data_IF_501503958592
#
_entry.id   IF_501503958592
#
_cell.length_a   1.000
_cell.length_b   1.000
_cell.length_c   1.000
_cell.angle_alpha   90.00
_cell.angle_beta   90.00
_cell.angle_gamma   90.00
#
_symmetry.space_group_name_H-M   'P 1'
#
loop_
_entity.id
_entity.type
_entity.pdbx_description
1 polymer ?
#
# COMPACT_ATOMS: atom_id res chain seq x y z
N UNK A 1 -32.31 -12.72 -12.72
CA UNK A 1 -31.43 -13.58 -12.36
C UNK A 1 -29.92 -12.92 -11.39
N UNK A 2 -29.42 -11.63 -11.61
CA UNK A 2 -28.62 -11.67 -10.68
C UNK A 2 -28.91 -11.08 -9.63
N UNK A 3 -30.46 -10.11 -9.45
CA UNK A 3 -30.65 -9.21 -8.08
C UNK A 3 -31.33 -10.26 -7.33
N UNK A 4 -32.34 -11.33 -7.56
CA UNK A 4 -32.46 -12.40 -6.78
C UNK A 4 -31.54 -13.40 -6.24
N UNK A 5 -30.19 -13.58 -7.03
CA UNK A 5 -29.03 -14.33 -6.18
C UNK A 5 -28.70 -13.37 -5.35
N UNK A 6 -28.16 -12.07 -5.59
CA UNK A 6 -27.63 -11.38 -4.40
C UNK A 6 -28.64 -10.99 -3.23
N UNK A 7 -29.89 -10.91 -3.37
CA UNK A 7 -30.72 -11.20 -2.15
C UNK A 7 -30.56 -12.21 -1.22
N UNK A 8 -30.97 -13.69 -1.97
CA UNK A 8 -30.82 -14.71 -1.92
C UNK A 8 -29.50 -14.79 -1.14
N UNK A 9 -28.35 -14.70 -1.54
CA UNK A 9 -27.00 -14.68 -1.11
C UNK A 9 -26.98 -13.76 0.24
N UNK A 10 -27.35 -12.45 0.43
CA UNK A 10 -27.54 -12.02 1.34
C UNK A 10 -28.31 -12.43 2.74
N UNK A 11 -29.44 -12.55 2.45
CA UNK A 11 -30.22 -13.24 3.21
C UNK A 11 -29.25 -14.25 3.81
N UNK A 12 -29.18 -15.60 3.33
CA UNK A 12 -28.18 -16.64 3.71
C UNK A 12 -26.88 -16.35 4.36
N UNK A 13 -26.12 -15.83 4.09
CA UNK A 13 -25.32 -15.01 5.29
C UNK A 13 -25.43 -14.08 6.26
N UNK A 14 -26.97 -13.31 6.45
CA UNK A 14 -27.69 -12.91 7.65
C UNK A 14 -27.90 -14.24 8.80
N UNK A 15 -28.63 -15.17 8.40
CA UNK A 15 -29.11 -16.42 8.78
C UNK A 15 -27.79 -17.21 8.92
N UNK A 16 -26.67 -17.31 8.47
CA UNK A 16 -25.47 -17.86 8.91
C UNK A 16 -24.80 -17.52 9.92
N UNK A 17 -24.09 -15.80 9.99
CA UNK A 17 -23.55 -14.66 10.43
C UNK A 17 -24.00 -14.74 12.06
N UNK A 18 -26.21 -14.09 11.55
CA UNK A 18 -26.63 -13.85 12.99
C UNK A 18 -27.66 -14.54 13.84
N UNK A 19 -28.32 -15.31 12.41
CA UNK A 19 -29.29 -15.71 13.22
C UNK A 19 -29.07 -17.16 13.74
N UNK A 20 -28.26 -17.83 13.33
CA UNK A 20 -28.09 -19.71 13.73
C UNK A 20 -26.93 -19.18 15.27
N UNK A 21 -26.32 -17.87 15.49
CA UNK A 21 -25.34 -18.17 16.76
C UNK A 21 -26.29 -17.27 17.60
N UNK A 22 -27.51 -16.47 17.36
CA UNK A 22 -28.46 -16.31 18.35
C UNK A 22 -29.19 -17.28 18.90
N UNK A 23 -29.92 -17.88 17.58
CA UNK A 23 -30.37 -19.28 18.02
C UNK A 23 -30.31 -20.69 18.99
N UNK A 24 -28.48 -20.44 18.68
CA UNK A 24 -27.85 -21.90 19.34
C UNK A 24 -27.24 -21.25 20.55
N UNK A 25 -26.73 -20.07 20.91
CA UNK A 25 -26.12 -19.59 22.47
C UNK A 25 -27.43 -18.86 23.07
N UNK A 26 -27.77 -18.19 22.06
CA UNK A 26 -29.32 -17.15 22.78
C UNK A 26 -28.99 -15.49 22.26
N UNK A 27 -29.85 -15.13 22.28
CA UNK A 27 -29.62 -13.47 21.38
C UNK A 27 -28.59 -12.74 21.89
N UNK A 28 -28.25 -12.39 22.74
CA UNK A 28 -27.11 -11.65 23.85
C UNK A 28 -25.73 -12.32 23.36
N UNK A 29 -25.26 -13.84 23.73
CA UNK A 29 -24.14 -13.97 23.10
C UNK A 29 -24.15 -14.17 21.64
N UNK A 30 -25.03 -14.71 21.04
CA UNK A 30 -24.76 -14.60 19.05
C UNK A 30 -24.81 -13.02 18.67
N UNK A 31 -24.86 -11.69 19.24
CA UNK A 31 -24.79 -10.49 18.61
C UNK A 31 -23.75 -10.41 19.35
N UNK A 32 -22.99 -11.08 20.19
CA UNK A 32 -21.54 -10.42 21.21
C UNK A 32 -20.57 -11.04 20.14
N UNK A 33 -20.85 -12.56 19.52
CA UNK A 33 -19.93 -13.26 18.64
C UNK A 33 -19.71 -12.66 17.31
N UNK A 34 -21.18 -11.88 16.80
CA UNK A 34 -20.79 -11.62 15.51
C UNK A 34 -20.22 -10.38 15.54
N UNK A 35 -20.20 -9.10 16.81
CA UNK A 35 -19.68 -7.72 16.56
C UNK A 35 -18.20 -7.95 16.55
N UNK A 36 -17.63 -9.37 17.67
CA UNK A 36 -16.23 -9.72 17.88
C UNK A 36 -15.80 -10.27 16.59
N UNK A 37 -16.28 -11.28 15.79
CA UNK A 37 -16.04 -11.31 14.71
C UNK A 37 -16.20 -10.63 13.54
N UNK A 38 -16.98 -9.52 13.45
CA UNK A 38 -16.35 -8.34 12.46
C UNK A 38 -15.85 -7.36 12.87
N UNK A 39 -15.63 -6.81 14.08
CA UNK A 39 -14.22 -5.94 14.40
C UNK A 39 -12.94 -6.96 14.36
N UNK A 40 -12.63 -8.00 14.81
CA UNK A 40 -11.56 -8.53 14.40
C UNK A 40 -11.21 -8.79 12.41
N UNK A 41 -12.03 -9.18 12.07
CA UNK A 41 -12.11 -9.70 11.09
C UNK A 41 -11.46 -8.12 10.34
N UNK A 42 -12.59 -7.00 10.87
CA UNK A 42 -12.23 -5.62 9.94
C UNK A 42 -11.11 -5.18 10.71
N UNK A 43 -10.34 -5.40 11.56
CA UNK A 43 -9.34 -4.78 11.99
C UNK A 43 -8.14 -5.50 11.58
N UNK A 44 -8.07 -6.90 11.30
CA UNK A 44 -7.23 -7.52 10.43
C UNK A 44 -6.87 -7.04 8.90
N UNK A 45 -8.07 -6.89 8.47
CA UNK A 45 -8.00 -6.54 7.06
C UNK A 45 -7.75 -4.80 7.06
N UNK A 46 -7.86 -4.01 7.73
CA UNK A 46 -7.76 -2.72 7.74
C UNK A 46 -6.40 -2.45 7.67
N UNK A 47 -5.57 -3.76 9.21
CA UNK A 47 -4.41 -3.25 9.60
C UNK A 47 -3.66 -3.49 7.96
N UNK A 48 -3.58 -4.82 7.48
CA UNK A 48 -2.80 -4.97 6.03
C UNK A 48 -2.88 -4.54 5.15
N UNK A 49 -4.15 -3.95 5.16
CA UNK A 49 -4.29 -2.81 4.14
C UNK A 49 -3.50 -1.30 3.99
N UNK A 50 -3.61 -0.64 5.30
CA UNK A 50 -2.69 0.28 5.56
C UNK A 50 -1.26 0.00 5.61
N UNK A 51 -1.14 -1.29 6.44
CA UNK A 51 0.52 -1.71 6.02
C UNK A 51 1.69 -1.39 4.35
N UNK A 52 0.32 -2.16 3.68
CA UNK A 52 0.59 -1.87 2.36
C UNK A 52 1.17 -0.37 1.73
N UNK A 53 0.17 0.34 1.87
CA UNK A 53 0.25 1.31 1.88
C UNK A 53 1.18 2.71 2.43
N UNK A 54 2.07 2.22 3.69
CA UNK A 54 2.45 3.31 4.46
C UNK A 54 3.79 3.79 3.64
N UNK A 55 3.53 5.00 3.65
CA UNK A 55 4.43 6.40 2.80
C UNK A 55 5.21 6.91 3.47
N UNK A 56 5.93 6.42 4.25
CA UNK A 56 7.55 7.10 4.25
C UNK A 56 7.95 8.07 3.48
N UNK A 57 7.69 8.97 3.30
CA UNK A 57 8.41 10.52 2.62
C UNK A 57 7.67 10.54 1.11
N UNK A 58 6.48 10.10 1.24
CA UNK A 58 5.60 10.53 -0.48
C UNK A 58 4.33 11.20 0.04
N UNK A 59 4.99 13.19 -1.03
CA UNK A 59 3.75 13.70 -0.88
C UNK A 59 3.29 13.50 -2.06
N UNK A 60 1.88 14.39 -2.65
CA UNK A 60 1.46 14.63 -3.57
C UNK A 60 1.97 15.93 -3.91
N UNK A 61 2.03 16.09 -5.49
CA UNK A 61 2.40 17.59 -6.60
C UNK A 61 1.39 18.51 -5.56
N UNK A 62 1.76 19.41 -5.07
CA UNK A 62 1.37 20.32 -4.41
C UNK A 62 0.78 21.77 -5.93
N UNK A 63 -0.13 21.64 -6.46
CA UNK A 63 -0.81 22.82 -7.55
C UNK A 63 -0.01 24.56 -6.74
N UNK A 64 1.04 24.75 -7.71
CA UNK A 64 1.56 26.24 -7.39
C UNK A 64 0.19 27.06 -7.85
N UNK A 65 0.35 28.41 -6.66
CA UNK A 65 -0.97 29.64 -7.22
C UNK A 65 0.02 30.52 -7.52
N UNK A 66 1.24 30.51 -8.04
CA UNK A 66 2.22 31.27 -8.41
C UNK A 66 2.61 30.60 -10.24
N UNK A 67 2.14 31.55 -11.20
CA UNK A 67 3.21 31.53 -12.29
C UNK A 67 4.20 31.72 -12.56
N UNK A 68 5.01 31.16 -12.01
CA UNK A 68 6.49 31.07 -12.66
C UNK A 68 7.31 29.77 -13.10
N UNK A 69 7.18 30.20 -14.68
CA UNK A 69 7.08 29.26 -15.59
C UNK A 69 9.08 29.04 -15.09
N UNK A 70 9.65 27.57 -15.13
CA UNK A 70 10.75 27.19 -15.12
C UNK A 70 10.80 26.56 -16.84
N UNK A 71 11.83 26.78 -17.60
CA UNK A 71 12.27 26.21 -18.66
C UNK A 71 12.29 24.70 -18.93
N UNK A 72 11.02 24.15 -19.44
CA UNK A 72 11.07 23.07 -19.82
C UNK A 72 9.79 22.02 -19.98
N UNK A 73 8.65 22.93 -20.28
CA UNK A 73 7.34 22.59 -20.81
C UNK A 73 6.42 21.15 -20.02
N UNK A 74 6.68 21.08 -18.90
CA UNK A 74 5.70 20.03 -18.11
C UNK A 74 5.04 21.12 -16.70
N UNK A 75 4.04 21.40 -17.01
CA UNK A 75 2.98 22.03 -15.58
C UNK A 75 2.66 20.92 -14.71
N UNK A 76 3.64 20.87 -13.63
CA UNK A 76 3.53 20.40 -12.35
C UNK A 76 4.43 20.39 -11.85
N UNK A 77 4.40 20.54 -10.31
CA UNK A 77 5.14 21.16 -9.23
C UNK A 77 6.03 20.14 -8.60
N UNK A 78 6.94 20.24 -9.06
CA UNK A 78 7.41 18.15 -8.09
C UNK A 78 6.78 18.14 -6.73
N UNK A 79 6.67 16.65 -6.79
CA UNK A 79 6.20 16.27 -5.18
C UNK A 79 7.13 16.52 -4.46
N UNK A 80 6.79 16.92 -3.29
CA UNK A 80 7.58 17.66 -2.10
C UNK A 80 6.78 17.11 -0.62
N UNK A 81 7.90 16.00 -0.02
CA UNK A 81 7.29 15.94 2.00
C UNK A 81 7.47 17.68 2.59
N UNK A 82 6.77 17.49 3.58
CA UNK A 82 6.78 18.60 4.61
C UNK A 82 8.17 18.76 4.91
N UNK A 83 8.90 17.91 4.96
CA UNK A 83 10.72 18.60 4.75
C UNK A 83 11.32 18.59 3.65
N UNK A 84 10.76 19.15 2.33
CA UNK A 84 11.05 19.65 1.19
C UNK A 84 11.73 18.60 0.10
N UNK A 85 11.87 17.40 0.47
CA UNK A 85 12.53 16.50 -0.06
C UNK A 85 11.70 15.19 -0.68
N UNK A 86 11.84 14.32 -1.51
CA UNK A 86 10.90 13.00 -2.19
C UNK A 86 12.06 11.96 -1.79
N UNK A 87 11.36 10.94 -1.77
CA UNK A 87 11.94 9.44 -1.62
C UNK A 87 12.44 9.30 -3.24
N UNK A 88 11.86 9.82 -4.51
CA UNK A 88 12.40 9.64 -5.30
C UNK A 88 13.47 10.52 -5.69
N UNK A 89 13.89 11.64 -5.15
CA UNK A 89 15.08 12.60 -4.90
C UNK A 89 16.44 11.93 -3.90
N UNK A 90 16.05 11.49 -3.26
CA UNK A 90 16.92 9.98 -2.25
C UNK A 90 17.46 9.03 -3.02
N UNK A 91 16.14 8.10 -3.38
CA UNK A 91 16.37 7.01 -3.94
C UNK A 91 17.40 7.36 -5.46
N UNK A 92 17.41 8.54 -6.27
CA UNK A 92 17.59 9.03 -7.25
C UNK A 92 19.16 9.77 -7.04
N UNK A 93 19.36 9.90 -6.08
CA UNK A 93 20.90 10.49 -5.23
C UNK A 93 21.52 9.35 -5.26
N UNK A 94 20.93 8.44 -4.34
CA UNK A 94 21.56 7.25 -4.17
C UNK A 94 22.19 6.57 -5.35
N UNK A 95 21.14 6.14 -6.24
CA UNK A 95 20.89 5.52 -7.49
C UNK A 95 22.65 6.37 -8.58
N UNK A 96 22.01 7.55 -8.49
CA UNK A 96 22.85 7.79 -8.97
C UNK A 96 24.48 8.11 -8.78
N UNK A 97 24.78 8.27 -7.20
CA UNK A 97 26.14 7.43 -6.61
C UNK A 97 26.18 6.13 -6.97
N UNK A 98 25.18 5.22 -7.46
CA UNK A 98 25.84 3.44 -8.04
C UNK A 98 25.77 3.39 -9.26
N UNK A 99 25.15 4.39 -9.88
CA UNK A 99 24.87 3.79 -11.12
C UNK A 99 25.07 5.23 -12.10
N UNK A 100 26.38 5.54 -13.18
CA UNK A 100 26.70 6.86 -13.72
C UNK A 100 25.44 7.17 -15.04
N UNK A 101 24.73 6.49 -15.45
CA UNK A 101 23.63 6.31 -16.07
C UNK A 101 22.39 6.14 -15.60
N UNK A 102 21.62 6.85 -14.78
CA UNK A 102 20.20 7.07 -14.64
C UNK A 102 19.27 7.15 -15.87
N UNK A 103 18.32 6.51 -15.92
CA UNK A 103 16.69 7.12 -17.19
C UNK A 103 16.08 7.97 -16.45
N UNK A 104 16.13 9.03 -16.81
CA UNK A 104 14.83 9.98 -16.70
C UNK A 104 13.42 9.16 -16.63
N UNK A 105 12.85 9.36 -15.42
CA UNK A 105 11.38 8.92 -15.40
C UNK A 105 10.54 10.09 -15.10
N UNK A 106 9.69 10.78 -15.73
CA UNK A 106 8.70 11.60 -15.38
C UNK A 106 8.20 11.51 -13.41
N UNK A 107 8.19 12.50 -12.93
CA UNK A 107 7.34 12.34 -11.56
C UNK A 107 6.08 12.43 -10.93
N UNK A 108 5.47 12.57 -12.60
CA UNK A 108 3.73 11.85 -12.70
C UNK A 108 3.74 10.01 -13.17
N UNK A 109 5.13 9.67 -13.24
CA UNK A 109 4.83 8.38 -13.97
C UNK A 109 3.80 7.49 -13.32
N UNK A 110 2.80 6.98 -14.02
CA UNK A 110 1.95 5.89 -12.98
C UNK A 110 2.66 4.67 -12.56
N UNK A 111 3.57 4.11 -13.06
CA UNK A 111 5.00 2.71 -12.66
C UNK A 111 5.04 3.70 -11.38
N UNK A 112 5.88 4.30 -11.58
CA UNK A 112 7.04 5.07 -10.27
C UNK A 112 5.65 5.74 -9.17
N UNK A 113 5.05 5.79 -9.85
CA UNK A 113 4.10 6.53 -8.14
C UNK A 113 3.42 5.40 -7.79
N UNK A 114 3.11 4.08 -8.38
CA UNK A 114 2.48 3.04 -8.01
C UNK A 114 3.72 2.36 -6.41
N UNK A 115 5.19 2.49 -7.26
CA UNK A 115 6.53 1.85 -6.49
C UNK A 115 6.37 2.87 -5.06
N UNK A 116 6.13 4.16 -5.03
CA UNK A 116 6.24 4.98 -3.86
C UNK A 116 5.62 5.19 -2.91
N UNK A 117 4.34 4.62 -3.56
CA UNK A 117 3.23 4.50 -2.65
C UNK A 117 2.68 3.22 -2.28
N UNK A 118 3.45 2.14 -2.38
CA UNK A 118 3.14 0.91 -1.83
C UNK A 118 4.27 0.00 -0.89
N UNK A 119 4.30 -0.75 -0.40
CA UNK A 119 5.41 -1.35 0.56
C UNK A 119 4.81 -2.90 0.13
N UNK A 120 5.85 -3.57 0.10
CA UNK A 120 6.12 -4.76 0.29
C UNK A 120 6.68 -5.03 1.34
N UNK A 121 6.71 -6.65 1.88
CA UNK A 121 7.18 -7.59 3.25
C UNK A 121 6.82 -8.82 2.82
N UNK A 122 7.58 -9.33 4.02
CA UNK A 122 8.49 -10.82 3.83
C UNK A 122 8.51 -11.19 2.39
N UNK A 123 9.44 -10.54 1.49
CA UNK A 123 9.71 -11.35 0.10
C UNK A 123 9.79 -12.31 0.03
N UNK A 124 9.60 -13.37 -0.92
CA UNK A 124 10.43 -14.61 -0.90
C UNK A 124 9.49 -15.97 0.01
N UNK A 125 8.65 -15.47 0.92
CA UNK A 125 7.81 -16.52 1.53
C UNK A 125 6.30 -16.73 1.11
N UNK A 126 6.33 -18.08 0.86
CA UNK A 126 5.14 -18.55 0.44
C UNK A 126 4.25 -18.93 1.72
N UNK A 127 4.52 -18.72 2.61
CA UNK A 127 3.24 -18.74 3.49
C UNK A 127 2.90 -17.43 3.39
N UNK A 128 3.36 -16.36 3.66
CA UNK A 128 2.94 -14.88 3.49
C UNK A 128 2.08 -14.52 2.38
N UNK A 129 2.53 -15.43 1.17
CA UNK A 129 2.05 -14.88 0.06
C UNK A 129 0.83 -15.66 -0.14
N UNK A 130 0.56 -17.01 0.11
CA UNK A 130 -0.49 -17.56 -0.26
C UNK A 130 -1.70 -17.23 1.01
N UNK A 131 -1.21 -16.71 2.50
CA UNK A 131 -1.78 -16.54 3.76
C UNK A 131 -2.77 -14.58 3.71
N UNK A 132 -1.96 -14.22 3.04
CA UNK A 132 -2.02 -12.87 2.57
C UNK A 132 -2.79 -12.28 1.24
N UNK A 133 -3.14 -13.84 0.40
CA UNK A 133 -3.90 -13.52 -0.81
C UNK A 133 -3.08 -12.63 -1.51
N UNK A 134 -1.48 -12.51 -1.60
CA UNK A 134 -1.05 -11.81 -2.30
C UNK A 134 -0.08 -10.19 -1.61
N UNK A 135 -0.89 -9.87 -0.66
CA UNK A 135 -1.12 -8.69 0.16
C UNK A 135 0.26 -8.05 0.33
N UNK A 136 1.43 -9.39 0.34
CA UNK A 136 3.07 -9.19 0.81
C UNK A 136 3.77 -8.57 -0.55
N UNK A 137 3.23 -8.65 -1.72
CA UNK A 137 3.64 -8.27 -2.69
C UNK A 137 2.72 -6.80 -3.09
N UNK A 138 2.15 -5.63 -2.98
CA UNK A 138 1.38 -4.89 -3.42
C UNK A 138 2.26 -3.88 -4.41
N UNK A 139 3.12 -3.74 -4.54
CA UNK A 139 4.24 -3.19 -6.00
C UNK A 139 3.77 -4.01 -6.82
N UNK A 140 4.29 -5.29 -7.22
CA UNK A 140 3.62 -6.03 -8.51
C UNK A 140 2.38 -6.05 -8.65
N UNK A 141 1.44 -6.23 -7.15
CA UNK A 141 0.05 -6.36 -7.83
C UNK A 141 -0.58 -4.97 -8.61
N UNK A 142 0.09 -3.61 -7.90
CA UNK A 142 -0.72 -2.66 -8.54
C UNK A 142 0.43 -2.55 -10.28
N UNK A 143 1.39 -2.60 -10.47
CA UNK A 143 2.28 -2.99 -11.83
C UNK A 143 1.59 -4.08 -12.84
N UNK A 144 1.16 -5.08 -12.35
CA UNK A 144 0.61 -6.33 -12.67
C UNK A 144 -0.49 -7.02 -12.60
N UNK A 145 -1.54 -6.62 -12.53
CA UNK A 145 -2.93 -6.72 -11.66
C UNK A 145 -3.50 -8.17 -12.43
N UNK A 146 -3.09 -8.27 -13.61
CA UNK A 146 -3.47 -9.80 -14.58
C UNK A 146 -2.49 -10.81 -14.46
N UNK A 147 -1.64 -10.38 -13.48
CA UNK A 147 -0.53 -11.71 -13.05
C UNK A 147 -1.39 -12.42 -11.51
N UNK A 148 -1.15 -13.28 -11.47
CA UNK A 148 -1.86 -14.51 -10.45
C UNK A 148 -0.86 -14.16 -8.98
N UNK A 149 -1.13 -13.90 -7.79
CA UNK A 149 -0.83 -13.56 -6.72
C UNK A 149 0.63 -14.48 -6.63
N UNK A 150 0.24 -15.95 -6.76
CA UNK A 150 1.64 -16.85 -6.61
C UNK A 150 2.78 -16.43 -7.36
N UNK A 151 2.48 -15.64 -8.65
CA UNK A 151 3.70 -15.65 -9.53
C UNK A 151 4.74 -14.14 -9.04
N UNK A 152 4.16 -13.51 -8.33
CA UNK A 152 4.44 -12.27 -7.41
C UNK A 152 6.11 -12.34 -6.87
N UNK A 153 6.13 -13.07 -6.56
CA UNK A 153 7.93 -14.28 -5.85
C UNK A 153 8.85 -14.07 -6.67
N UNK A 154 7.97 -14.77 -8.05
CA UNK A 154 8.93 -15.20 -9.73
C UNK A 154 9.53 -13.37 -9.63
N UNK A 155 8.37 -12.78 -10.07
CA UNK A 155 9.02 -11.07 -10.75
C UNK A 155 9.45 -10.29 -9.79
N UNK A 156 9.44 -10.20 -8.56
CA UNK A 156 9.85 -9.46 -7.74
C UNK A 156 11.40 -8.57 -7.64
N UNK A 157 12.61 -9.90 -8.31
CA UNK A 157 13.71 -9.29 -8.36
C UNK A 157 13.67 -8.67 -9.64
N UNK A 158 12.93 -9.14 -10.80
CA UNK A 158 12.96 -8.35 -12.24
C UNK A 158 12.43 -7.14 -11.69
N UNK A 159 11.27 -6.59 -11.19
CA UNK A 159 10.81 -5.27 -10.67
C UNK A 159 11.74 -4.25 -9.93
N UNK A 160 12.48 -5.15 -8.68
CA UNK A 160 13.34 -4.43 -7.92
C UNK A 160 14.53 -3.99 -9.02
N UNK A 161 14.87 -4.83 -9.31
CA UNK A 161 16.13 -4.14 -10.51
C UNK A 161 15.85 -3.33 -11.35
N UNK A 162 14.52 -3.17 -12.00
CA UNK A 162 14.19 -2.51 -12.78
C UNK A 162 13.89 -1.20 -12.14
N UNK A 163 13.57 -1.25 -10.82
CA UNK A 163 13.49 -0.01 -9.64
C UNK A 163 14.39 0.95 -9.81
N UNK A 164 15.48 -0.03 -9.39
CA UNK A 164 16.95 0.54 -9.38
C UNK A 164 17.20 1.40 -10.19
N UNK A 165 17.53 0.69 -11.54
CA UNK A 165 17.72 1.23 -12.86
C UNK A 165 17.42 2.57 -13.21
N UNK A 166 16.06 2.43 -12.92
CA UNK A 166 15.45 3.95 -13.34
C UNK A 166 15.19 4.63 -12.12
N UNK A 167 16.22 4.49 -10.72
CA UNK A 167 16.23 5.72 -9.47
C UNK A 167 15.17 5.41 -8.98
N UNK A 168 13.93 4.91 -8.88
CA UNK A 168 12.42 4.50 -8.61
C UNK A 168 12.72 3.75 -6.69
N UNK A 169 12.19 4.31 -5.92
CA UNK A 169 11.89 3.41 -4.96
C UNK A 169 11.72 2.40 -4.61
N UNK A 170 12.11 1.26 -4.02
CA UNK A 170 11.07 -0.30 -4.03
C UNK A 170 11.23 -0.30 -2.37
N UNK A 171 10.10 -0.25 -1.57
CA UNK A 171 9.95 -0.16 -0.52
C UNK A 171 9.66 -1.74 -0.42
N UNK A 172 10.70 -2.55 0.86
CA UNK A 172 10.25 -3.94 1.09
C UNK A 172 11.22 -4.11 2.57
N UNK A 173 10.11 -4.71 2.82
CA UNK A 173 10.21 -4.97 4.54
C UNK A 173 11.03 -6.34 4.75
N UNK A 174 11.23 -6.99 5.77
CA UNK A 174 11.92 -8.12 5.98
C UNK A 174 10.87 -9.17 6.56
N UNK A 175 9.82 -8.19 7.44
CA UNK A 175 8.67 -8.85 8.28
C UNK A 175 7.39 -8.32 8.41
N UNK A 176 6.21 -8.61 8.10
CA UNK A 176 4.96 -7.78 8.67
C UNK A 176 5.21 -6.76 9.95
N UNK A 177 6.11 -7.40 10.47
CA UNK A 177 6.30 -6.69 11.87
C UNK A 177 6.99 -5.39 12.11
N UNK A 178 7.90 -5.66 10.78
CA UNK A 178 9.04 -4.20 10.30
C UNK A 178 7.87 -3.31 9.87
N UNK A 179 7.05 -3.90 8.83
CA UNK A 179 6.15 -2.71 8.09
C UNK A 179 5.24 -2.34 9.08
N UNK A 180 4.91 -2.89 9.57
CA UNK A 180 3.73 -2.35 10.83
C UNK A 180 4.40 -1.21 12.02
N UNK A 181 5.92 -1.46 12.58
CA UNK A 181 6.56 -0.85 13.24
C UNK A 181 6.70 0.76 12.35
N UNK A 182 6.90 0.68 11.65
CA UNK A 182 7.49 1.63 10.48
C UNK A 182 5.91 2.67 10.30
N UNK A 183 5.41 2.17 9.72
CA UNK A 183 3.57 2.39 9.95
C UNK A 183 3.91 3.63 10.96
N UNK A 184 3.37 3.18 12.39
CA UNK A 184 3.49 3.30 13.79
C UNK A 184 4.25 4.63 14.10
N UNK A 185 5.47 4.22 13.63
CA UNK A 185 6.70 5.35 13.46
C UNK A 185 5.93 6.80 12.60
N UNK A 186 5.92 6.54 11.22
CA UNK A 186 5.11 7.67 10.17
C UNK A 186 4.40 8.03 11.02
N UNK A 187 3.06 7.40 11.49
CA UNK A 187 1.91 8.07 11.45
C UNK A 187 1.90 8.71 13.23
N UNK A 188 3.33 8.26 13.74
CA UNK A 188 3.70 9.27 15.42
C UNK A 188 4.46 10.20 14.55
N UNK A 189 5.00 10.67 13.51
CA UNK A 189 5.97 11.58 12.94
C UNK A 189 4.91 12.62 12.45
N UNK A 190 3.96 12.17 11.57
CA UNK A 190 2.86 13.13 11.33
C UNK A 190 2.04 13.75 12.48
N UNK A 191 1.71 13.15 13.50
CA UNK A 191 1.36 13.91 14.99
C UNK A 191 1.82 14.72 15.49
N UNK A 192 3.34 14.59 15.48
CA UNK A 192 4.29 15.47 16.10
C UNK A 192 4.61 16.91 15.00
N UNK A 193 4.30 16.82 13.50
CA UNK A 193 4.96 17.87 12.74
C UNK A 193 3.75 19.17 12.71
N UNK A 194 2.55 19.17 13.57
CA UNK A 194 2.25 20.12 13.94
C UNK A 194 2.49 20.89 15.10
N UNK A 195 3.78 20.86 15.39
CA UNK A 195 4.39 21.71 16.88
C UNK A 195 5.59 22.83 16.28
N UNK A 196 5.62 22.81 14.85
CA UNK A 196 6.59 23.78 14.63
C UNK A 196 5.95 24.47 13.58
N UNK A 197 5.16 25.43 13.20
CA UNK A 197 4.43 26.22 12.73
C UNK A 197 4.29 27.36 13.37
#
# INVERSE_FOLDING_TARGET
>A
MNVARFWLMKAVSMVYMVALPCYSHGAVKGMCLFMLGHFTCGELLATMFIVNHVIEGVCFAKKSNDGEATAKGRKGLRPQTAMGTTPMSETRSKASAANSELKEVPFNDWAAVQCQTSVNWSPGSWFWNHFSGGLSHQIEHHLFPSICHTNYVHIQDVVEKTCIEYGVPYQSEPSLLSAYKKMISHLRFLGTEKKQG
#
